data_IF_096065310015
#
_entry.id   IF_096065310015
#
_cell.length_a   1.000
_cell.length_b   1.000
_cell.length_c   1.000
_cell.angle_alpha   90.00
_cell.angle_beta   90.00
_cell.angle_gamma   90.00
#
_symmetry.space_group_name_H-M   'P 1'
#
loop_
_entity.id
_entity.type
_entity.pdbx_description
1 polymer ?
#
# COMPACT_ATOMS: atom_id res chain seq x y z
N UNK A 1 3.54 2.27 -5.54
CA UNK A 1 4.13 1.43 -6.28
C UNK A 1 6.04 1.35 -5.83
N UNK A 2 6.84 1.30 -5.08
CA UNK A 2 7.64 0.75 -4.27
C UNK A 2 8.17 -0.29 -3.84
N UNK A 3 8.97 -0.94 -5.12
CA UNK A 3 9.56 -2.65 -5.53
C UNK A 3 10.34 -2.58 -6.13
N UNK A 4 11.26 -3.70 -5.78
CA UNK A 4 12.57 -3.66 -7.32
C UNK A 4 13.39 -2.84 -6.93
N UNK A 5 14.50 -2.11 -6.48
CA UNK A 5 15.47 -1.62 -6.69
C UNK A 5 15.95 -1.28 -8.08
N UNK A 6 15.93 -2.37 -8.78
CA UNK A 6 16.36 -1.92 -10.11
C UNK A 6 15.44 -0.86 -11.49
N UNK A 7 14.65 -0.80 -10.64
CA UNK A 7 13.14 0.12 -11.02
C UNK A 7 13.48 1.20 -10.86
N UNK A 8 14.50 1.81 -9.60
CA UNK A 8 14.87 2.83 -9.37
C UNK A 8 15.60 3.93 -9.45
N UNK A 9 16.08 4.96 -9.18
CA UNK A 9 17.33 6.04 -9.36
C UNK A 9 18.04 5.24 -8.12
N UNK A 10 19.52 4.74 -8.54
CA UNK A 10 20.87 4.62 -8.28
C UNK A 10 20.53 4.85 -6.85
N UNK A 11 20.12 6.16 -6.25
CA UNK A 11 20.34 7.00 -5.45
C UNK A 11 19.17 6.85 -4.62
N UNK A 12 19.22 6.86 -2.79
CA UNK A 12 18.04 7.07 -2.31
C UNK A 12 17.22 8.15 -2.15
N UNK A 13 18.01 9.38 -2.36
CA UNK A 13 17.46 10.62 -2.05
C UNK A 13 16.80 11.07 -3.61
N UNK A 14 17.31 11.03 -4.56
CA UNK A 14 16.00 10.83 -5.73
C UNK A 14 14.93 10.23 -5.89
N UNK A 15 14.86 9.15 -5.28
CA UNK A 15 13.79 7.99 -5.17
C UNK A 15 13.00 9.00 -4.15
N UNK A 16 13.99 9.20 -2.94
CA UNK A 16 12.97 10.29 -1.34
C UNK A 16 12.38 11.31 -2.26
N UNK A 17 12.88 12.03 -3.30
CA UNK A 17 12.73 13.46 -3.55
C UNK A 17 11.01 13.28 -4.81
N UNK A 18 11.49 12.46 -5.61
CA UNK A 18 10.69 11.89 -6.17
C UNK A 18 9.23 11.24 -5.65
N UNK A 19 9.57 9.86 -4.86
CA UNK A 19 7.94 9.96 -4.16
C UNK A 19 7.29 11.48 -3.61
N UNK A 20 8.10 12.09 -2.90
CA UNK A 20 7.76 13.30 -1.94
C UNK A 20 7.09 14.31 -2.42
N UNK A 21 7.53 14.44 -4.52
CA UNK A 21 6.94 15.20 -5.53
C UNK A 21 5.34 14.65 -5.57
N UNK A 22 5.32 13.10 -5.70
CA UNK A 22 3.73 12.36 -6.42
C UNK A 22 3.02 12.57 -4.97
N UNK A 23 3.48 12.60 -3.45
CA UNK A 23 3.42 12.89 -2.36
C UNK A 23 2.13 14.54 -2.48
N UNK A 24 2.99 14.97 -2.88
CA UNK A 24 2.99 16.61 -2.93
C UNK A 24 1.64 16.82 -3.80
N UNK A 25 1.23 16.51 -4.73
CA UNK A 25 0.61 16.61 -5.71
C UNK A 25 -0.78 15.56 -5.88
N UNK A 26 -0.48 14.80 -5.42
CA UNK A 26 -2.02 13.79 -4.49
C UNK A 26 -2.33 15.05 -3.60
N UNK A 27 -1.83 15.08 -2.75
CA UNK A 27 -2.51 16.03 -1.56
C UNK A 27 -2.88 17.22 -2.51
N UNK A 28 -2.35 18.25 -3.18
CA UNK A 28 -3.19 19.02 -4.07
C UNK A 28 -4.47 18.56 -4.53
N UNK A 29 -4.77 17.49 -5.43
CA UNK A 29 -5.88 16.97 -5.33
C UNK A 29 -6.95 16.28 -4.22
N UNK A 30 -6.57 16.46 -3.25
CA UNK A 30 -7.73 16.36 -1.70
C UNK A 30 -7.49 14.52 -1.99
N UNK A 31 -6.31 13.96 -2.41
CA UNK A 31 -6.53 12.42 -2.60
C UNK A 31 -5.51 12.28 -1.36
N UNK A 32 -5.98 11.22 -0.69
CA UNK A 32 -5.40 10.10 0.27
C UNK A 32 -4.10 9.16 -0.70
N UNK A 33 -3.08 9.34 -0.03
CA UNK A 33 -1.99 8.56 -0.55
C UNK A 33 -1.35 7.32 0.40
N UNK A 34 -1.32 6.19 -0.71
CA UNK A 34 -0.69 5.13 0.15
C UNK A 34 0.37 4.82 -0.49
N UNK A 35 2.00 3.72 0.38
CA UNK A 35 2.45 3.21 -0.33
C UNK A 35 2.15 1.90 -0.68
N UNK A 36 2.34 1.29 -1.62
CA UNK A 36 2.81 -0.22 -1.84
C UNK A 36 4.00 -0.75 -1.48
N UNK A 37 4.85 -1.08 -0.83
CA UNK A 37 6.32 -1.50 -0.47
C UNK A 37 6.22 -2.81 0.73
N UNK A 38 7.51 -3.55 0.53
CA UNK A 38 8.33 -4.11 2.10
C UNK A 38 8.90 -3.57 2.76
N UNK A 39 9.41 -3.78 3.65
CA UNK A 39 10.28 -3.58 4.67
C UNK A 39 11.22 -3.40 3.67
N UNK A 40 12.18 -4.82 2.89
CA UNK A 40 13.38 -4.67 2.27
C UNK A 40 13.52 -4.06 1.07
N UNK A 41 12.47 -3.92 0.28
CA UNK A 41 12.33 -3.03 -0.90
C UNK A 41 12.26 -1.43 -0.24
N UNK A 42 11.70 -1.04 0.77
CA UNK A 42 11.81 0.01 1.23
C UNK A 42 13.44 0.50 1.66
N UNK A 43 13.69 0.11 2.38
CA UNK A 43 15.14 0.14 3.00
C UNK A 43 16.18 0.07 2.03
N UNK A 44 16.38 -0.92 0.78
CA UNK A 44 17.05 -0.78 -1.01
C UNK A 44 16.56 0.36 -1.30
N UNK A 45 15.65 0.87 -1.50
CA UNK A 45 15.32 2.10 -2.35
C UNK A 45 15.26 3.30 -1.66
N UNK A 46 14.86 3.37 -0.57
CA UNK A 46 14.86 5.05 0.41
C UNK A 46 16.11 4.87 1.87
N UNK A 47 17.05 3.62 1.53
CA UNK A 47 17.79 3.61 2.93
C UNK A 47 17.15 4.10 4.41
N UNK A 48 15.64 3.15 4.37
CA UNK A 48 14.81 3.07 5.49
C UNK A 48 14.12 4.56 5.72
N UNK A 49 13.91 5.66 5.17
CA UNK A 49 13.16 6.92 5.14
C UNK A 49 12.12 6.82 5.90
N UNK A 50 12.24 8.02 6.46
CA UNK A 50 10.66 7.61 7.65
C UNK A 50 9.73 8.62 6.99
N UNK A 51 8.39 7.42 6.79
CA UNK A 51 7.26 8.18 6.14
C UNK A 51 6.67 8.63 7.29
N UNK A 52 5.72 10.03 7.45
CA UNK A 52 4.92 10.19 7.81
C UNK A 52 3.38 10.46 7.00
N UNK A 53 1.69 10.45 7.59
CA UNK A 53 0.90 10.57 7.28
C UNK A 53 0.93 9.77 5.74
N UNK A 54 1.26 8.27 5.05
CA UNK A 54 0.86 7.87 3.88
C UNK A 54 0.21 6.52 4.69
N UNK A 55 -1.03 6.11 4.24
CA UNK A 55 -1.21 4.38 4.48
C UNK A 55 0.10 3.52 3.48
N UNK A 56 -0.08 2.15 4.23
CA UNK A 56 0.67 1.35 3.89
C UNK A 56 0.12 -0.09 3.32
N UNK A 57 0.12 -0.50 2.19
CA UNK A 57 0.02 -1.50 1.82
C UNK A 57 1.01 -2.54 1.36
N UNK A 58 1.24 -3.27 2.45
CA UNK A 58 2.42 -4.23 2.39
C UNK A 58 1.89 -5.58 1.68
N UNK A 59 3.21 -6.03 1.27
CA UNK A 59 3.56 -7.39 0.69
C UNK A 59 4.60 -8.38 1.35
N UNK A 60 3.67 -9.25 1.78
CA UNK A 60 4.54 -10.64 2.21
C UNK A 60 4.48 -12.02 1.76
N UNK A 61 5.13 -12.34 1.03
CA UNK A 61 4.77 -14.02 0.21
C UNK A 61 5.74 -14.46 -0.07
N UNK A 62 5.78 -15.33 -0.12
CA UNK A 62 7.08 -16.60 -0.03
C UNK A 62 7.50 -16.87 -1.32
N UNK A 63 6.47 -15.68 -2.67
CA UNK A 63 6.82 -16.49 -4.03
C UNK A 63 5.39 -16.06 -4.98
N UNK A 64 5.73 -16.56 -6.24
CA UNK A 64 4.70 -16.36 -6.79
C UNK A 64 3.56 -17.39 -6.89
N UNK A 65 2.15 -16.93 -7.00
CA UNK A 65 1.11 -18.34 -6.86
C UNK A 65 0.43 -18.67 -6.14
N UNK A 66 -0.70 -19.47 -5.31
CA UNK A 66 -1.55 -19.89 -4.33
C UNK A 66 -0.71 -20.64 -3.54
N UNK A 67 0.62 -21.09 -3.64
CA UNK A 67 1.11 -22.40 -3.77
C UNK A 67 2.50 -21.23 -2.31
N UNK A 68 2.38 -20.32 -2.76
CA UNK A 68 3.47 -19.02 -1.83
C UNK A 68 2.63 -18.42 -1.09
N UNK A 69 1.30 -18.30 -0.83
CA UNK A 69 0.94 -17.48 0.46
C UNK A 69 1.27 -17.46 1.68
N UNK A 70 0.83 -16.28 1.97
CA UNK A 70 0.87 -16.19 3.64
C UNK A 70 -0.01 -16.32 4.47
N UNK A 71 -0.48 -16.16 5.57
CA UNK A 71 -1.33 -15.90 6.37
C UNK A 71 -2.43 -14.63 5.74
N UNK A 72 -3.94 -14.67 5.82
CA UNK A 72 -4.33 -13.47 5.47
C UNK A 72 -4.77 -12.57 6.65
N UNK A 73 -3.96 -12.06 7.30
CA UNK A 73 -3.66 -11.60 8.73
C UNK A 73 -2.61 -10.87 8.80
N UNK A 74 -2.45 -9.73 9.61
CA UNK A 74 -1.67 -8.48 9.83
C UNK A 74 -0.31 -9.27 11.00
N UNK A 75 -0.76 -10.54 11.52
CA UNK A 75 0.25 -11.08 12.85
C UNK A 75 1.79 -10.88 12.33
N UNK A 76 2.19 -10.96 10.89
CA UNK A 76 3.37 -11.21 10.58
C UNK A 76 3.99 -9.54 10.69
N UNK A 77 3.12 -8.96 10.13
CA UNK A 77 3.64 -6.97 10.15
C UNK A 77 4.72 -6.79 11.40
N UNK A 78 5.97 -6.24 10.96
CA UNK A 78 6.75 -5.71 11.67
C UNK A 78 6.62 -4.23 11.73
N UNK A 79 6.67 -3.14 12.49
CA UNK A 79 6.70 -1.85 12.35
C UNK A 79 8.50 -1.46 12.08
N UNK A 80 7.73 -0.83 10.65
CA UNK A 80 9.43 0.16 10.07
C UNK A 80 8.72 1.51 8.89
N UNK A 81 9.93 2.17 8.84
CA UNK A 81 9.91 3.24 8.27
C UNK A 81 9.11 4.62 8.82
N UNK A 82 8.00 4.04 9.89
CA UNK A 82 7.65 4.98 10.84
C UNK A 82 6.03 4.48 10.47
N UNK A 83 5.63 3.67 10.11
CA UNK A 83 4.37 2.92 10.09
C UNK A 83 4.44 1.98 11.26
N UNK A 84 3.57 2.01 12.13
CA UNK A 84 3.12 1.11 12.84
C UNK A 84 2.16 0.34 12.79
N UNK A 85 1.29 0.72 11.96
CA UNK A 85 -0.05 -0.40 11.52
C UNK A 85 -0.19 -0.14 9.64
N UNK A 86 -0.13 -1.42 9.44
CA UNK A 86 -0.35 -1.25 7.90
C UNK A 86 -2.01 -1.24 8.01
N UNK A 87 -1.98 -1.02 6.64
CA UNK A 87 -3.78 -0.46 5.68
C UNK A 87 -3.87 -1.60 4.93
N UNK A 88 -3.12 -2.31 4.44
CA UNK A 88 -3.60 -3.44 3.61
C UNK A 88 -2.60 -4.65 3.70
N UNK A 89 -2.18 -5.75 3.69
CA UNK A 89 -1.57 -7.05 2.75
C UNK A 89 -1.90 -7.75 1.99
N UNK A 90 -0.84 -7.37 1.20
CA UNK A 90 -1.17 -8.37 -0.11
C UNK A 90 -0.21 -9.86 0.27
N UNK A 91 -1.00 -10.87 0.11
CA UNK A 91 -0.89 -12.41 0.57
C UNK A 91 -0.90 -13.23 -0.19
N UNK A 92 -1.46 -12.94 -1.73
CA UNK A 92 -0.61 -13.79 -2.78
C UNK A 92 -0.45 -12.60 -3.99
N UNK A 93 0.83 -12.97 -4.70
CA UNK A 93 0.92 -12.21 -5.79
C UNK A 93 1.25 -13.35 -7.11
N UNK A 94 0.56 -12.85 -8.26
CA UNK A 94 0.47 -13.52 -9.36
C UNK A 94 -0.39 -14.98 -9.44
N UNK A 95 -1.28 -15.36 -9.16
CA UNK A 95 -1.94 -16.38 -8.81
C UNK A 95 -3.01 -16.25 -9.85
N UNK A 96 -3.20 -17.70 -10.44
CA UNK A 96 -4.23 -17.93 -11.44
C UNK A 96 -5.42 -18.55 -11.30
N UNK A 97 -6.75 -17.91 -11.64
CA UNK A 97 -8.03 -18.39 -10.68
C UNK A 97 -8.80 -17.99 -12.06
N UNK A 98 -9.28 -19.19 -12.93
CA UNK A 98 -10.48 -19.07 -14.08
C UNK A 98 -9.55 -18.02 -14.94
N UNK A 99 -8.35 -18.35 -15.30
CA UNK A 99 -7.74 -17.91 -16.74
C UNK A 99 -7.08 -16.61 -16.48
N UNK A 100 -6.89 -15.89 -15.38
CA UNK A 100 -7.03 -14.30 -14.99
C UNK A 100 -5.65 -14.32 -13.78
N UNK A 101 -4.77 -13.38 -14.21
CA UNK A 101 -3.68 -13.88 -13.32
C UNK A 101 -4.00 -12.49 -12.33
N UNK A 102 -4.18 -12.63 -10.95
CA UNK A 102 -4.15 -11.84 -9.66
C UNK A 102 -3.71 -11.96 -8.47
N UNK A 103 -3.53 -10.81 -7.27
CA UNK A 103 -2.87 -10.80 -6.53
C UNK A 103 -4.44 -10.81 -5.26
N UNK A 104 -4.07 -11.61 -4.44
CA UNK A 104 -4.99 -11.56 -3.01
C UNK A 104 -4.48 -10.77 -1.87
N UNK A 105 -5.07 -10.04 -1.30
CA UNK A 105 -5.26 -8.84 -0.28
C UNK A 105 -6.09 -8.96 0.40
N UNK A 106 -5.58 -8.73 1.92
CA UNK A 106 -6.21 -8.32 3.06
C UNK A 106 -6.32 -7.29 3.26
N UNK A 107 -7.11 -6.19 4.31
CA UNK A 107 -7.71 -5.22 5.15
C UNK A 107 -8.54 -5.30 6.44
N UNK A 108 -8.04 -4.17 7.19
CA UNK A 108 -8.04 -3.97 8.53
C UNK A 108 -9.74 -3.83 8.19
N UNK A 109 -10.84 -4.99 8.48
CA UNK A 109 -12.43 -4.38 8.91
C UNK A 109 -12.90 -3.22 9.92
N UNK A 110 -12.36 -3.25 10.65
CA UNK A 110 -12.45 -2.19 11.76
C UNK A 110 -12.64 -1.30 11.69
N UNK A 111 -12.27 -0.50 10.43
CA UNK A 111 -12.70 0.49 9.50
C UNK A 111 -14.22 0.89 9.60
N UNK A 112 -15.15 1.35 10.02
CA UNK A 112 -16.24 1.55 9.77
C UNK A 112 -16.87 1.08 8.13
N UNK A 113 -17.52 0.18 7.68
CA UNK A 113 -18.22 0.03 6.88
C UNK A 113 -19.70 1.03 7.15
N UNK A 114 -20.01 1.77 7.11
CA UNK A 114 -20.91 2.60 7.45
C UNK A 114 -21.07 3.42 6.13
N UNK A 115 -19.93 3.69 5.19
CA UNK A 115 -20.16 4.15 3.85
C UNK A 115 -20.18 3.50 2.84
N UNK A 116 -20.16 1.98 3.10
CA UNK A 116 -20.19 0.96 1.89
C UNK A 116 -21.89 0.99 1.30
N UNK A 117 -22.92 1.73 2.23
CA UNK A 117 -24.47 0.97 1.91
C UNK A 117 -24.52 3.05 0.62
N UNK A 118 -23.62 3.00 -0.68
CA UNK A 118 -24.26 3.71 -1.67
C UNK A 118 -25.47 2.77 -2.03
N UNK A 119 -26.30 3.41 -2.57
CA UNK A 119 -27.42 2.75 -2.77
C UNK A 119 -26.89 2.28 -3.81
N UNK A 120 -27.37 0.63 -4.04
CA UNK A 120 -27.46 0.25 -5.49
C UNK A 120 -27.93 0.58 -6.38
N UNK A 121 -26.97 1.39 -7.77
CA UNK A 121 -27.94 1.80 -8.89
C UNK A 121 -26.84 0.72 -9.51
N UNK A 122 -27.68 -0.51 -9.73
CA UNK A 122 -27.13 -0.89 -10.87
C UNK A 122 -26.14 -0.12 -11.94
N UNK A 123 -25.13 -0.89 -12.53
CA UNK A 123 -24.27 -0.67 -13.72
C UNK A 123 -23.09 0.00 -13.86
N UNK A 124 -22.59 -0.09 -12.45
CA UNK A 124 -20.81 0.84 -12.85
C UNK A 124 -20.12 -0.09 -11.76
N UNK A 125 -19.06 -0.82 -11.93
CA UNK A 125 -18.31 -1.70 -11.72
C UNK A 125 -17.15 -0.54 -11.47
N UNK A 126 -17.40 0.07 -9.89
CA UNK A 126 -16.34 0.91 -9.60
C UNK A 126 -15.32 0.44 -9.25
N UNK A 127 -14.04 0.36 -10.33
CA UNK A 127 -12.08 -0.12 -9.65
C UNK A 127 -11.81 0.92 -8.82
N UNK A 128 -11.74 0.67 -7.83
CA UNK A 128 -10.60 1.60 -7.46
C UNK A 128 -11.18 3.07 -5.83
N UNK A 129 -12.25 2.94 -6.10
CA UNK A 129 -12.70 3.45 -4.13
C UNK A 129 -12.67 2.51 -2.82
N UNK A 130 -11.69 2.12 -2.41
CA UNK A 130 -11.61 1.50 -0.95
C UNK A 130 -11.60 2.83 -0.01
N UNK A 131 -12.20 3.69 0.27
CA UNK A 131 -12.33 4.53 1.39
C UNK A 131 -11.98 3.51 2.76
N UNK A 132 -10.69 3.99 2.83
CA UNK A 132 -10.52 3.10 4.52
C UNK A 132 -10.36 4.27 5.14
N UNK A 133 -11.83 4.42 6.38
CA UNK A 133 -12.67 5.40 6.81
C UNK A 133 -11.22 5.79 8.42
N UNK A 134 -10.84 4.77 8.53
CA UNK A 134 -10.21 5.04 9.78
C UNK A 134 -8.48 4.99 10.11
N UNK A 135 -7.71 5.11 9.07
CA UNK A 135 -6.82 5.63 8.62
C UNK A 135 -6.48 7.12 8.34
N UNK A 136 -7.42 7.93 8.81
CA UNK A 136 -7.09 9.48 8.72
C UNK A 136 -6.12 9.65 9.68
N UNK A 137 -4.93 9.74 8.61
CA UNK A 137 -3.36 10.19 8.80
C UNK A 137 -3.83 11.95 8.53
N UNK A 138 -3.52 12.43 10.20
CA UNK A 138 -3.88 13.82 10.27
C UNK A 138 -2.86 14.71 9.93
N UNK A 139 -2.63 15.13 8.52
CA UNK A 139 -1.21 16.04 8.35
C UNK A 139 -1.15 15.13 6.76
N UNK A 140 -0.07 16.37 6.10
CA UNK A 140 0.35 15.94 4.44
C UNK A 140 0.84 14.79 4.62
N UNK A 141 0.83 13.77 3.66
CA UNK A 141 1.75 12.77 3.46
C UNK A 141 3.20 13.36 2.67
N UNK A 142 4.49 12.76 3.82
CA UNK A 142 6.01 13.14 3.59
C UNK A 142 6.69 11.99 4.15
N UNK A 143 8.35 12.34 3.11
CA UNK A 143 9.05 11.30 3.45
C UNK A 143 10.76 12.03 3.88
N UNK A 144 10.52 11.47 4.76
CA UNK A 144 12.08 11.89 5.52
C UNK A 144 12.95 11.54 5.73
N UNK A 145 14.40 11.99 5.29
CA UNK A 145 15.42 11.23 4.89
C UNK A 145 15.93 10.58 6.22
#
# INVERSE_FOLDING_TARGET
HVSKSSNWFPTPKANINFLNDIFIRASLGGMQVGVYTNEDDWTQITNGAKVNNAMLWYWNVEGPGSANMTQPDFNDFTPFAGWTVPSVKQFVQGDTLCGITLNRNVYDTSIPVNILRSKEKSDRISVGNIGLANTRQIGRPEIKP
#
